data_IF_136534694752
#
_entry.id   IF_136534694752
#
_cell.length_a   1.000
_cell.length_b   1.000
_cell.length_c   1.000
_cell.angle_alpha   90.00
_cell.angle_beta   90.00
_cell.angle_gamma   90.00
#
_symmetry.space_group_name_H-M   'P 1'
#
loop_
_entity.id
_entity.type
_entity.pdbx_description
1 polymer ?
#
# COMPACT_ATOMS: atom_id res chain seq x y z
N UNK A 1 33.89 -50.87 -53.12
CA UNK A 1 32.59 -50.26 -52.71
C UNK A 1 33.19 -49.39 -51.32
N UNK A 2 32.74 -48.23 -51.22
CA UNK A 2 33.26 -46.99 -50.24
C UNK A 2 31.85 -47.01 -49.20
N UNK A 3 32.30 -46.09 -47.69
CA UNK A 3 31.38 -45.99 -46.70
C UNK A 3 31.27 -46.74 -45.70
N UNK A 4 31.33 -46.49 -44.09
CA UNK A 4 31.63 -45.68 -43.50
C UNK A 4 32.07 -45.97 -41.89
N UNK A 5 32.73 -45.95 -41.31
CA UNK A 5 33.01 -46.17 -39.99
C UNK A 5 32.25 -44.83 -39.17
N UNK A 6 31.00 -44.79 -38.21
CA UNK A 6 30.63 -43.75 -37.68
C UNK A 6 31.66 -44.10 -36.14
N UNK A 7 31.91 -43.11 -35.37
CA UNK A 7 32.73 -43.06 -34.54
C UNK A 7 31.77 -42.07 -33.63
N UNK A 8 30.91 -42.56 -32.43
CA UNK A 8 29.98 -41.55 -31.85
C UNK A 8 30.55 -41.25 -30.62
N UNK A 9 30.65 -39.91 -30.69
CA UNK A 9 31.12 -38.73 -29.74
C UNK A 9 30.14 -38.97 -28.49
N UNK A 10 30.24 -38.82 -27.46
CA UNK A 10 29.66 -38.69 -26.37
C UNK A 10 30.21 -37.71 -26.09
N UNK A 11 29.03 -36.35 -26.22
CA UNK A 11 29.55 -35.33 -25.35
C UNK A 11 29.18 -35.39 -24.05
N UNK A 12 29.71 -34.88 -22.99
CA UNK A 12 29.67 -34.40 -21.76
C UNK A 12 28.50 -33.84 -21.79
N UNK A 13 27.93 -33.59 -20.15
CA UNK A 13 26.83 -32.38 -20.28
C UNK A 13 27.44 -30.87 -19.60
N UNK A 14 26.83 -29.66 -20.51
CA UNK A 14 27.74 -28.47 -19.99
C UNK A 14 27.58 -28.11 -18.33
N UNK A 15 28.47 -27.48 -17.67
CA UNK A 15 28.08 -26.91 -16.36
C UNK A 15 27.11 -26.05 -16.44
N UNK A 16 25.87 -26.02 -15.45
CA UNK A 16 25.04 -24.54 -15.49
C UNK A 16 25.65 -23.41 -15.49
N UNK A 17 25.05 -22.67 -16.81
CA UNK A 17 25.12 -21.26 -17.45
C UNK A 17 24.66 -20.70 -16.08
N UNK A 18 25.01 -19.81 -15.35
CA UNK A 18 24.49 -18.44 -14.43
C UNK A 18 24.07 -17.77 -15.31
N UNK A 19 22.68 -17.39 -16.52
CA UNK A 19 21.86 -16.26 -16.94
C UNK A 19 22.76 -15.12 -16.09
N UNK A 20 23.03 -14.47 -16.58
CA UNK A 20 22.60 -12.53 -16.25
C UNK A 20 21.23 -12.38 -16.35
N UNK A 21 21.23 -11.75 -15.76
CA UNK A 21 19.06 -11.05 -15.77
C UNK A 21 19.59 -10.18 -17.36
N UNK A 22 18.09 -10.29 -18.13
CA UNK A 22 17.97 -9.93 -19.44
C UNK A 22 18.32 -8.25 -19.67
N UNK A 23 18.72 -7.54 -20.29
CA UNK A 23 19.02 -6.14 -20.45
C UNK A 23 17.50 -5.89 -20.49
N UNK A 24 17.13 -4.24 -20.19
CA UNK A 24 16.07 -3.84 -20.06
C UNK A 24 15.04 -3.61 -21.83
N UNK A 25 15.91 -3.61 -22.55
CA UNK A 25 16.04 -4.10 -24.01
C UNK A 25 15.03 -5.19 -24.62
N UNK A 26 15.30 -6.69 -23.29
CA UNK A 26 14.79 -7.64 -23.45
C UNK A 26 13.41 -8.09 -23.25
N UNK A 27 13.42 -6.78 -21.88
CA UNK A 27 11.86 -6.67 -21.22
C UNK A 27 11.11 -6.05 -22.41
N UNK A 28 11.37 -5.24 -23.42
CA UNK A 28 10.57 -4.70 -24.39
C UNK A 28 9.85 -5.96 -25.54
N UNK A 29 10.53 -7.01 -25.45
CA UNK A 29 9.77 -8.25 -26.38
C UNK A 29 8.98 -8.95 -25.67
N UNK A 30 8.47 -8.37 -24.46
CA UNK A 30 7.38 -8.69 -23.94
C UNK A 30 6.69 -7.85 -23.41
N UNK A 31 6.46 -6.60 -24.20
CA UNK A 31 5.95 -5.36 -23.96
C UNK A 31 5.05 -5.23 -25.23
N UNK A 32 3.85 -4.47 -25.25
CA UNK A 32 3.23 -4.21 -26.56
C UNK A 32 2.46 -3.79 -26.47
N UNK A 33 1.31 -4.07 -25.89
CA UNK A 33 -0.17 -3.80 -25.39
C UNK A 33 -0.77 -3.49 -23.94
N UNK A 34 -0.48 -2.32 -23.29
CA UNK A 34 -1.00 -1.98 -22.14
C UNK A 34 -2.74 -2.03 -22.03
N UNK A 35 -3.33 -3.08 -22.69
CA UNK A 35 -4.79 -3.20 -22.84
C UNK A 35 -5.20 -2.54 -21.15
N UNK A 36 -6.68 -1.74 -21.46
CA UNK A 36 -7.85 -1.06 -20.24
C UNK A 36 -8.55 -2.08 -20.50
N UNK A 37 -8.66 -2.82 -18.87
CA UNK A 37 -9.95 -3.77 -18.47
C UNK A 37 -10.81 -3.19 -18.09
N UNK A 38 -12.31 -2.68 -18.15
CA UNK A 38 -13.14 -2.03 -17.14
C UNK A 38 -13.69 -3.44 -16.77
N UNK A 39 -13.59 -3.34 -15.19
CA UNK A 39 -14.27 -4.81 -14.73
C UNK A 39 -15.79 -4.58 -14.02
N UNK A 40 -16.75 -5.07 -14.03
CA UNK A 40 -18.06 -5.24 -13.83
C UNK A 40 -17.97 -5.18 -11.91
N UNK A 41 -17.48 -6.19 -11.43
CA UNK A 41 -17.23 -6.84 -10.21
C UNK A 41 -15.57 -6.83 -9.80
N UNK A 42 -15.21 -6.41 -8.63
CA UNK A 42 -13.56 -6.53 -8.07
C UNK A 42 -13.15 -7.89 -8.48
N UNK A 43 -11.89 -7.56 -8.86
CA UNK A 43 -11.25 -8.99 -9.58
C UNK A 43 -10.44 -9.56 -7.72
N UNK A 44 -11.14 -10.79 -7.54
CA UNK A 44 -10.53 -11.45 -6.63
C UNK A 44 -9.38 -12.18 -6.71
N UNK A 45 -8.33 -12.15 -6.33
CA UNK A 45 -6.94 -12.74 -6.03
C UNK A 45 -6.87 -13.83 -4.78
N UNK A 46 -7.04 -14.77 -5.16
CA UNK A 46 -7.35 -15.84 -4.12
C UNK A 46 -5.81 -16.47 -3.37
N UNK A 47 -6.30 -16.75 -2.01
CA UNK A 47 -5.05 -16.63 -0.99
C UNK A 47 -3.88 -17.56 -1.46
N UNK A 48 -3.15 -16.76 -1.35
CA UNK A 48 -1.94 -17.55 -1.76
C UNK A 48 -1.49 -17.52 -3.24
N UNK A 49 -2.02 -16.85 -4.00
CA UNK A 49 -2.05 -17.22 -5.93
C UNK A 49 -1.77 -15.46 -6.09
N UNK A 50 -1.37 -15.20 -6.94
CA UNK A 50 -0.52 -14.76 -8.47
C UNK A 50 -1.19 -13.50 -9.32
N UNK A 51 -1.29 -12.62 -9.26
CA UNK A 51 -1.43 -12.05 -10.73
C UNK A 51 -0.95 -11.18 -11.57
N UNK A 52 -0.47 -11.30 -12.50
CA UNK A 52 0.56 -10.06 -13.21
C UNK A 52 -0.07 -9.62 -14.61
N UNK A 53 -0.97 -8.23 -13.91
CA UNK A 53 -1.52 -7.82 -14.78
C UNK A 53 -0.90 -7.36 -16.53
N UNK A 54 0.46 -7.26 -16.49
CA UNK A 54 0.97 -7.04 -17.56
C UNK A 54 1.18 -5.39 -18.20
N UNK A 55 1.15 -4.75 -17.23
CA UNK A 55 0.85 -2.99 -17.33
C UNK A 55 -0.13 -2.90 -17.70
N UNK A 56 -1.17 -3.57 -18.13
CA UNK A 56 -2.57 -3.08 -18.36
C UNK A 56 -2.96 -2.37 -17.59
N UNK A 57 -4.04 -1.51 -17.63
CA UNK A 57 -4.99 -0.45 -17.22
C UNK A 57 -6.33 -1.49 -16.77
N UNK A 58 -6.76 -1.36 -15.27
CA UNK A 58 -7.64 -2.01 -14.57
C UNK A 58 -8.81 -0.57 -13.74
N UNK A 59 -9.59 -0.93 -14.23
CA UNK A 59 -10.46 0.30 -14.19
C UNK A 59 -12.22 -0.55 -13.53
N UNK A 60 -13.10 0.43 -13.09
CA UNK A 60 -14.21 0.02 -12.53
C UNK A 60 -15.82 0.28 -13.55
N UNK A 61 -15.33 1.31 -14.22
CA UNK A 61 -15.97 2.20 -15.40
C UNK A 61 -17.06 3.19 -14.77
N UNK A 62 -16.70 3.76 -13.36
CA UNK A 62 -17.67 4.85 -12.45
C UNK A 62 -17.17 5.79 -12.50
N UNK A 63 -17.66 6.95 -11.79
CA UNK A 63 -16.94 8.32 -11.85
C UNK A 63 -16.47 7.96 -10.33
N UNK A 64 -15.49 8.57 -9.64
CA UNK A 64 -14.73 8.86 -8.29
C UNK A 64 -16.02 9.76 -7.77
N UNK A 65 -16.40 8.80 -6.47
CA UNK A 65 -17.47 9.68 -5.58
C UNK A 65 -16.37 11.10 -4.66
N UNK A 66 -15.41 10.82 -4.71
CA UNK A 66 -14.54 11.58 -4.16
C UNK A 66 -14.23 10.98 -2.37
N UNK A 67 -14.21 11.34 -1.58
CA UNK A 67 -14.03 10.80 0.25
C UNK A 67 -15.25 10.18 0.62
N UNK A 68 -16.53 9.84 -0.12
CA UNK A 68 -17.60 8.84 0.32
C UNK A 68 -17.09 7.99 0.35
N UNK A 69 -17.45 7.01 1.80
CA UNK A 69 -16.54 5.96 1.69
C UNK A 69 -17.19 4.56 1.26
N UNK A 70 -16.19 3.35 0.16
CA UNK A 70 -16.73 2.45 -0.59
C UNK A 70 -16.57 1.30 0.22
N UNK A 71 -17.33 0.39 -0.47
CA UNK A 71 -17.08 -0.75 0.19
C UNK A 71 -16.26 -1.89 -0.65
N UNK A 72 -16.22 -3.31 -0.66
CA UNK A 72 -15.42 -4.24 -0.93
C UNK A 72 -15.86 -4.26 -2.24
N UNK A 73 -17.10 -4.45 -2.58
CA UNK A 73 -17.48 -4.28 -3.96
C UNK A 73 -17.55 -3.32 -4.95
N UNK A 74 -16.88 -1.87 -4.43
CA UNK A 74 -16.73 -0.87 -4.95
C UNK A 74 -14.72 -0.64 -5.74
N UNK A 75 -14.23 -1.59 -5.19
CA UNK A 75 -12.72 -1.81 -5.54
C UNK A 75 -12.59 -2.52 -6.38
N UNK A 76 -11.09 -2.32 -7.04
CA UNK A 76 -10.52 -2.67 -8.49
C UNK A 76 -10.02 -3.87 -8.12
N UNK A 77 -9.62 -4.49 -7.22
CA UNK A 77 -9.04 -5.85 -6.78
C UNK A 77 -8.84 -5.68 -5.32
N UNK A 78 -9.46 -7.05 -4.53
CA UNK A 78 -9.55 -7.71 -3.42
C UNK A 78 -8.43 -8.90 -3.91
N UNK A 79 -7.64 -8.78 -2.69
CA UNK A 79 -6.09 -9.36 -2.19
C UNK A 79 -6.15 -10.58 -0.81
N UNK A 80 -6.38 -11.71 -1.27
CA UNK A 80 -6.80 -12.38 -0.05
C UNK A 80 -5.57 -12.91 0.74
N UNK A 81 -5.26 -12.88 1.53
CA UNK A 81 -3.91 -13.74 2.61
C UNK A 81 -3.49 -14.29 1.83
N UNK A 82 -1.96 -14.01 1.82
CA UNK A 82 -0.65 -14.13 1.12
C UNK A 82 -0.47 -14.35 -0.94
N UNK A 83 -1.58 -13.61 -1.26
CA UNK A 83 -2.03 -13.27 -2.51
C UNK A 83 -0.98 -11.97 -2.81
N UNK A 84 -0.62 -12.40 -4.29
CA UNK A 84 0.10 -11.16 -4.86
C UNK A 84 -0.33 -10.29 -5.84
N UNK A 85 -0.10 -8.90 -6.18
CA UNK A 85 -0.34 -8.34 -7.44
C UNK A 85 1.05 -7.41 -8.05
N UNK A 86 1.31 -7.96 -9.58
CA UNK A 86 1.77 -7.16 -9.99
C UNK A 86 1.79 -6.80 -11.23
N UNK A 87 2.44 -5.76 -11.86
CA UNK A 87 2.34 -5.10 -13.06
C UNK A 87 0.81 -4.52 -13.03
N UNK A 88 0.08 -3.56 -12.00
CA UNK A 88 -1.30 -3.35 -12.73
C UNK A 88 -0.96 -2.08 -12.27
N UNK A 89 -1.79 -1.46 -13.14
CA UNK A 89 -2.01 0.01 -13.47
C UNK A 89 -3.62 0.08 -13.23
N UNK A 90 -3.72 0.59 -12.00
CA UNK A 90 -5.45 1.34 -11.66
C UNK A 90 -5.37 2.82 -12.51
N UNK A 91 -6.54 2.77 -12.67
CA UNK A 91 -7.38 3.95 -13.63
C UNK A 91 -8.40 4.82 -12.45
N UNK A 92 -8.92 5.83 -13.50
CA UNK A 92 -8.98 7.22 -12.67
C UNK A 92 -10.55 6.43 -12.17
N UNK A 93 -11.60 6.03 -13.08
CA UNK A 93 -13.28 5.47 -13.17
C UNK A 93 -13.02 4.14 -11.89
N UNK A 94 -12.71 4.61 -10.91
CA UNK A 94 -12.91 3.53 -9.38
C UNK A 94 -13.31 4.38 -8.09
N UNK A 95 -13.73 3.70 -7.09
CA UNK A 95 -14.01 4.39 -5.98
C UNK A 95 -13.09 4.18 -5.35
N UNK A 96 -13.03 2.82 -4.76
CA UNK A 96 -12.49 2.15 -4.13
C UNK A 96 -11.20 1.59 -4.61
N UNK A 97 -9.92 1.68 -3.95
CA UNK A 97 -8.64 0.89 -5.15
C UNK A 97 -8.45 -0.22 -5.07
N UNK A 98 -7.22 -1.11 -4.14
CA UNK A 98 -7.10 -2.01 -3.69
C UNK A 98 -7.19 -3.03 -2.25
N UNK A 99 -7.91 -3.54 -1.69
CA UNK A 99 -8.18 -4.53 -0.49
C UNK A 99 -7.44 -5.11 -0.26
N UNK A 100 -6.60 -5.42 0.86
CA UNK A 100 -5.96 -6.83 1.44
C UNK A 100 -6.95 -7.37 2.82
N UNK A 101 -7.05 -8.74 2.47
CA UNK A 101 -7.80 -9.34 3.44
C UNK A 101 -6.75 -10.49 4.21
N UNK A 102 -6.07 -10.00 4.52
CA UNK A 102 -4.17 -10.40 5.32
C UNK A 102 -3.17 -10.27 4.61
N UNK A 103 -2.38 -10.63 5.15
CA UNK A 103 -0.90 -10.01 4.59
C UNK A 103 -0.34 -10.05 3.43
N UNK A 104 -0.52 -9.32 2.01
CA UNK A 104 -0.18 -9.17 1.00
C UNK A 104 0.88 -8.96 0.11
N UNK A 105 0.94 -9.25 -1.02
CA UNK A 105 2.15 -8.58 -1.93
C UNK A 105 1.74 -7.56 -3.00
N UNK A 106 2.00 -6.15 -3.24
CA UNK A 106 2.31 -5.45 -4.50
C UNK A 106 3.31 -5.36 -5.28
N UNK A 107 3.79 -5.56 -6.80
CA UNK A 107 4.84 -5.56 -7.23
C UNK A 107 4.46 -4.34 -8.78
N UNK A 108 4.97 -3.31 -8.10
CA UNK A 108 5.01 -2.43 -9.53
C UNK A 108 3.76 -1.94 -9.73
N UNK A 109 2.94 -1.59 -9.05
CA UNK A 109 1.36 -1.62 -9.04
C UNK A 109 1.19 0.11 -8.95
N UNK A 110 0.48 0.90 -9.83
CA UNK A 110 0.24 1.92 -10.04
C UNK A 110 -1.01 3.09 -10.14
N UNK A 111 -1.15 3.87 -9.48
CA UNK A 111 -2.72 4.36 -9.70
C UNK A 111 -2.17 5.95 -10.36
N UNK A 112 -2.85 6.02 -11.64
CA UNK A 112 -3.19 6.95 -12.05
C UNK A 112 -3.81 8.46 -11.68
N UNK A 113 -4.91 7.93 -10.78
CA UNK A 113 -5.59 8.69 -9.75
C UNK A 113 -6.22 8.26 -8.91
N UNK A 114 -5.76 8.42 -7.59
CA UNK A 114 -6.80 7.95 -6.52
C UNK A 114 -8.19 8.67 -6.19
N UNK A 115 -8.70 8.19 -5.75
CA UNK A 115 -10.40 8.71 -5.54
C UNK A 115 -10.49 8.68 -3.84
N UNK A 116 -10.61 7.84 -3.45
CA UNK A 116 -10.99 7.91 -1.77
C UNK A 116 -9.77 7.33 -1.26
N UNK A 117 -8.79 6.00 -1.56
CA UNK A 117 -7.88 5.76 -0.67
C UNK A 117 -7.10 4.59 -2.19
N UNK A 118 -5.91 4.45 -1.93
CA UNK A 118 -5.18 3.85 -2.91
C UNK A 118 -5.35 2.68 -2.88
N UNK A 119 -4.54 1.97 -1.22
CA UNK A 119 -4.47 0.86 -0.84
C UNK A 119 -5.31 0.55 0.45
N UNK A 120 -5.58 -0.64 1.02
CA UNK A 120 -6.58 -0.70 2.26
C UNK A 120 -6.40 -2.10 2.54
N UNK A 121 -5.59 -1.92 3.63
CA UNK A 121 -5.00 -3.22 4.54
C UNK A 121 -6.80 -3.76 5.58
N UNK A 122 -7.30 -3.90 5.12
CA UNK A 122 -8.81 -4.27 5.64
C UNK A 122 -8.63 -5.04 6.59
N UNK A 123 -8.21 -6.27 6.39
CA UNK A 123 -7.74 -7.46 7.46
C UNK A 123 -6.08 -7.56 7.36
N UNK A 124 -5.65 -7.82 8.82
CA UNK A 124 -3.70 -8.23 8.81
C UNK A 124 -3.63 -8.72 9.95
N UNK A 125 -3.42 -10.08 10.05
CA UNK A 125 -3.35 -10.23 11.96
C UNK A 125 -1.82 -9.64 12.50
N UNK A 126 -1.78 -9.58 13.90
CA UNK A 126 -0.34 -9.89 14.62
C UNK A 126 0.85 -10.26 14.09
N UNK A 127 2.03 -9.63 14.25
CA UNK A 127 3.00 -10.73 13.18
C UNK A 127 2.60 -11.11 11.37
N UNK A 128 1.61 -10.48 10.88
CA UNK A 128 1.75 -10.63 9.66
C UNK A 128 2.13 -9.44 8.98
N UNK A 129 2.64 -9.99 7.56
CA UNK A 129 3.57 -8.49 6.88
C UNK A 129 2.82 -8.39 5.24
N UNK A 130 2.41 -7.20 4.81
CA UNK A 130 2.11 -6.69 3.82
C UNK A 130 3.58 -6.15 2.83
N UNK A 131 3.65 -6.28 1.85
CA UNK A 131 4.59 -5.82 1.38
C UNK A 131 4.33 -5.19 -0.33
N UNK A 132 4.79 -3.59 -0.05
CA UNK A 132 4.75 -3.04 -1.48
C UNK A 132 6.28 -2.94 -2.09
N UNK A 133 6.43 -3.39 -2.90
CA UNK A 133 7.60 -3.22 -4.02
C UNK A 133 7.53 -2.45 -5.06
N UNK A 134 8.39 -1.17 -5.56
CA UNK A 134 8.13 -0.05 -6.17
C UNK A 134 6.32 0.07 -6.72
N UNK A 135 6.58 0.93 -7.20
CA UNK A 135 5.29 1.33 -7.99
C UNK A 135 4.59 2.89 -7.28
N UNK A 136 3.63 3.21 -7.07
CA UNK A 136 3.48 4.79 -7.32
C UNK A 136 1.67 5.36 -7.19
N UNK A 137 1.51 6.63 -6.55
CA UNK A 137 -0.02 6.76 -6.80
C UNK A 137 0.31 8.83 -6.42
N UNK A 138 -0.72 9.31 -7.13
CA UNK A 138 -0.71 10.35 -7.43
C UNK A 138 -2.32 10.93 -6.94
N UNK A 139 -2.69 11.86 -6.38
CA UNK A 139 -4.05 12.51 -6.21
C UNK A 139 -4.97 12.13 -5.31
N UNK A 140 -4.42 11.83 -3.92
CA UNK A 140 -4.49 11.07 -3.22
C UNK A 140 -5.50 12.48 -2.30
N UNK A 141 -6.56 12.73 -2.13
CA UNK A 141 -6.98 13.58 -1.54
C UNK A 141 -7.18 13.41 0.16
N UNK A 142 -6.51 12.63 0.66
CA UNK A 142 -7.09 12.16 2.01
C UNK A 142 -5.71 10.88 2.12
N UNK A 143 -5.89 9.61 1.91
CA UNK A 143 -4.88 8.89 1.55
C UNK A 143 -4.85 7.84 1.06
N UNK A 144 -3.24 7.75 0.49
CA UNK A 144 -2.84 6.15 -0.40
C UNK A 144 -2.33 5.03 0.42
N UNK A 145 -2.13 4.67 1.46
CA UNK A 145 -2.18 3.86 2.15
C UNK A 145 -3.30 3.60 4.24
N UNK A 146 -4.13 3.08 3.45
CA UNK A 146 -5.03 3.20 4.88
C UNK A 146 -4.29 1.60 5.37
N UNK A 147 -4.25 1.58 6.78
CA UNK A 147 -4.05 0.60 7.39
C UNK A 147 -4.53 0.18 8.59
N UNK A 148 -5.95 -0.53 8.51
CA UNK A 148 -6.74 -0.87 9.22
C UNK A 148 -6.68 -2.44 10.43
N UNK A 149 -6.40 -3.23 9.86
CA UNK A 149 -5.47 -4.62 10.26
C UNK A 149 -4.23 -4.48 11.07
N UNK A 150 -3.84 -5.37 12.05
CA UNK A 150 -3.25 -5.44 12.80
C UNK A 150 -1.42 -5.64 12.27
N UNK A 151 -0.45 -5.67 12.63
CA UNK A 151 0.63 -6.41 12.21
C UNK A 151 1.67 -4.88 10.82
N UNK A 152 2.51 -5.70 10.25
CA UNK A 152 3.88 -4.42 9.57
C UNK A 152 3.11 -4.69 7.96
N UNK A 153 3.20 -3.63 7.76
CA UNK A 153 3.53 -2.97 6.18
C UNK A 153 4.88 -2.61 5.86
N UNK A 154 5.61 -3.12 4.82
CA UNK A 154 6.97 -2.44 4.36
C UNK A 154 6.61 -1.88 3.07
N UNK A 155 7.05 -0.59 2.46
CA UNK A 155 7.11 0.04 1.79
C UNK A 155 8.30 0.25 0.99
N UNK A 156 8.67 -0.40 -0.21
CA UNK A 156 9.99 -0.29 -0.89
C UNK A 156 9.52 0.60 -2.19
N UNK A 157 10.37 1.50 -2.35
CA UNK A 157 11.01 1.96 -4.05
C UNK A 157 9.60 3.04 -4.18
N UNK A 158 8.25 3.26 -3.49
CA UNK A 158 7.43 3.74 -3.89
C UNK A 158 7.63 5.22 -4.32
N UNK A 159 6.72 5.14 -4.97
CA UNK A 159 6.52 7.37 -5.93
C UNK A 159 5.10 7.76 -5.61
N UNK A 160 5.34 8.89 -4.99
CA UNK A 160 4.07 9.38 -4.67
C UNK A 160 4.14 11.04 -5.20
N UNK A 161 2.84 11.63 -5.37
CA UNK A 161 2.62 13.11 -5.84
C UNK A 161 1.38 13.34 -5.32
N UNK A 162 1.52 14.31 -5.06
CA UNK A 162 0.37 15.23 -4.73
C UNK A 162 -1.09 14.30 -3.85
N UNK A 163 -0.67 14.44 -2.80
CA UNK A 163 -1.55 13.91 -2.22
C UNK A 163 -1.39 14.47 -0.15
N UNK A 164 -2.28 13.75 0.52
CA UNK A 164 -2.73 13.86 1.75
C UNK A 164 -1.99 13.49 2.70
N UNK A 165 -1.74 12.00 2.62
CA UNK A 165 -1.21 11.01 3.98
C UNK A 165 -0.51 9.95 2.94
N UNK A 166 0.47 9.54 2.95
CA UNK A 166 1.33 8.62 2.66
C UNK A 166 0.60 6.91 2.85
N UNK A 167 1.02 7.27 4.74
CA UNK A 167 0.86 5.98 5.53
C UNK A 167 -0.65 6.96 6.31
N UNK A 168 -1.63 5.51 6.99
CA UNK A 168 -2.59 5.59 8.26
C UNK A 168 -2.57 4.85 8.50
N UNK A 169 -2.18 5.16 9.83
CA UNK A 169 -2.49 3.79 11.12
C UNK A 169 -4.11 4.12 11.48
N UNK A 170 -5.01 3.31 10.88
CA UNK A 170 -6.53 3.97 11.44
C UNK A 170 -6.46 4.75 12.82
N UNK A 171 -7.47 5.56 13.12
CA UNK A 171 -6.75 5.89 14.23
C UNK A 171 -8.66 5.59 15.63
N UNK A 172 -9.25 5.72 14.92
CA UNK A 172 -10.67 5.66 15.14
C UNK A 172 -11.53 4.71 14.98
N UNK A 173 -11.34 3.29 14.92
CA UNK A 173 -11.25 2.01 14.21
C UNK A 173 -12.06 1.44 15.33
N UNK A 174 -12.57 0.29 15.12
CA UNK A 174 -13.53 -0.80 16.44
C UNK A 174 -12.83 -1.62 16.65
N UNK A 175 -11.88 -2.24 16.04
CA UNK A 175 -10.62 -2.33 16.45
C UNK A 175 -9.09 -1.81 16.45
N UNK A 176 -8.81 -1.55 17.36
CA UNK A 176 -6.98 -0.84 17.31
C UNK A 176 -6.23 -2.04 17.81
N UNK A 177 -5.66 -2.76 16.94
CA UNK A 177 -4.25 -3.49 16.87
C UNK A 177 -3.59 -3.01 17.40
N UNK A 178 -2.31 -2.87 17.30
CA UNK A 178 -0.45 -2.90 16.84
C UNK A 178 -0.58 -2.25 15.47
N UNK A 179 -0.16 -1.59 14.72
CA UNK A 179 0.48 -1.44 13.52
C UNK A 179 2.11 -0.51 13.09
N UNK A 180 2.26 -1.26 12.25
CA UNK A 180 3.73 -1.40 11.98
C UNK A 180 3.79 -0.77 11.08
N UNK A 181 4.73 0.41 9.99
CA UNK A 181 5.29 0.41 9.21
C UNK A 181 6.91 1.17 8.89
N UNK A 182 7.62 0.27 7.87
CA UNK A 182 8.60 0.32 7.26
C UNK A 182 9.17 1.16 6.21
N UNK A 183 9.39 1.99 5.79
CA UNK A 183 9.63 2.69 4.49
C UNK A 183 11.21 2.87 3.98
N UNK A 184 11.24 2.37 3.02
CA UNK A 184 12.83 2.34 2.52
C UNK A 184 13.05 2.74 0.76
N UNK A 185 13.86 3.85 0.33
CA UNK A 185 13.57 4.61 -0.51
C UNK A 185 12.52 5.03 -1.32
N UNK A 186 12.11 5.33 -2.93
CA UNK A 186 11.44 6.02 -3.21
C UNK A 186 11.14 7.52 -3.34
N UNK A 187 10.32 8.06 -3.48
CA UNK A 187 9.93 9.12 -3.58
C UNK A 187 8.92 9.79 -3.18
N UNK A 188 8.84 10.94 -2.44
CA UNK A 188 7.24 11.63 -2.14
C UNK A 188 7.17 13.15 -2.41
N UNK A 189 6.49 13.68 -3.22
CA UNK A 189 6.15 15.38 -3.05
C UNK A 189 5.29 16.00 -3.04
N UNK A 190 5.03 16.94 -3.01
CA UNK A 190 4.11 17.96 -2.43
C UNK A 190 2.61 17.09 -1.95
N UNK A 191 3.37 16.44 -0.67
CA UNK A 191 2.09 15.57 0.54
C UNK A 191 1.68 16.52 2.14
N UNK A 192 0.50 16.29 2.28
CA UNK A 192 0.09 17.14 3.50
C UNK A 192 1.56 16.38 5.02
N UNK A 193 1.22 15.30 4.67
CA UNK A 193 1.83 14.40 5.51
C UNK A 193 2.60 13.42 4.87
N UNK A 194 3.69 12.17 5.16
CA UNK A 194 4.08 10.90 5.04
C UNK A 194 3.55 10.03 5.66
N UNK A 195 3.55 10.01 6.98
CA UNK A 195 3.27 9.04 8.07
C UNK A 195 2.54 9.26 9.20
N UNK A 196 1.24 8.67 9.26
CA UNK A 196 0.65 8.85 10.97
C UNK A 196 0.30 7.42 11.56
N UNK A 197 0.75 7.86 12.94
CA UNK A 197 0.73 6.25 13.85
C UNK A 197 0.18 6.72 15.13
N UNK A 198 -0.44 5.29 15.35
CA UNK A 198 -1.18 5.65 16.87
C UNK A 198 -0.37 5.05 18.15
N UNK A 199 1.29 5.47 18.93
CA UNK A 199 1.97 4.68 19.59
C UNK A 199 1.19 4.74 20.88
N UNK A 200 0.21 4.90 20.97
CA UNK A 200 -0.63 4.68 22.52
C UNK A 200 -1.83 3.17 22.06
N UNK A 201 -1.61 2.72 21.39
CA UNK A 201 -2.33 1.09 20.82
C UNK A 201 -0.75 0.63 20.03
N UNK A 202 0.42 1.16 20.34
CA UNK A 202 1.82 0.20 20.17
C UNK A 202 2.20 0.35 18.57
N UNK A 203 1.68 1.30 17.98
CA UNK A 203 2.56 1.61 16.89
C UNK A 203 4.11 1.77 16.41
N UNK A 204 4.44 1.55 15.94
CA UNK A 204 5.67 2.13 15.22
C UNK A 204 6.05 2.47 13.52
N UNK A 205 7.09 3.13 13.65
CA UNK A 205 7.36 3.70 12.10
C UNK A 205 8.45 3.99 12.27
N UNK A 206 9.22 3.29 11.00
CA UNK A 206 10.91 3.04 10.28
C UNK A 206 10.88 3.75 9.01
N UNK A 207 11.82 5.18 8.62
CA UNK A 207 11.22 5.87 7.33
C UNK A 207 13.02 5.80 7.43
N UNK A 208 13.44 5.74 5.91
CA UNK A 208 15.02 5.32 5.78
C UNK A 208 15.18 5.83 4.11
N UNK A 209 15.76 6.58 3.52
CA UNK A 209 16.37 6.59 2.03
C UNK A 209 15.14 7.05 1.32
N UNK A 210 13.93 7.66 1.52
CA UNK A 210 13.10 8.50 0.68
C UNK A 210 13.25 9.08 0.24
N UNK A 211 13.11 9.94 -0.64
CA UNK A 211 13.67 11.31 -1.19
C UNK A 211 11.99 12.15 -1.15
N UNK A 212 12.25 12.97 0.20
CA UNK A 212 11.02 13.89 0.39
C UNK A 212 11.13 15.27 -0.13
N UNK A 213 10.05 16.19 -0.89
CA UNK A 213 10.04 17.51 -1.21
C UNK A 213 8.77 17.57 -1.01
N UNK A 214 8.60 19.14 -0.48
CA UNK A 214 6.78 19.71 -0.30
C UNK A 214 6.25 18.85 0.68
N UNK A 215 6.92 18.21 1.65
CA UNK A 215 5.93 17.46 2.23
C UNK A 215 6.35 18.07 3.96
N UNK A 216 5.60 18.76 4.23
CA UNK A 216 5.58 19.63 5.86
C UNK A 216 6.05 18.44 6.90
N UNK A 217 5.05 17.21 7.11
CA UNK A 217 4.84 16.76 8.11
C UNK A 217 5.49 15.36 7.59
N UNK A 218 7.01 15.02 8.28
CA UNK A 218 7.28 13.66 7.50
C UNK A 218 6.62 12.52 8.55
N UNK A 219 6.27 12.51 9.73
CA UNK A 219 6.20 11.63 10.93
C UNK A 219 4.97 12.45 11.59
N UNK A 220 3.93 11.98 11.88
CA UNK A 220 3.06 12.73 12.93
C UNK A 220 2.74 11.32 14.36
N UNK A 221 2.32 11.70 15.44
CA UNK A 221 2.02 10.63 16.39
C UNK A 221 0.44 11.09 16.43
N UNK A 222 -0.39 10.25 16.76
CA UNK A 222 -1.82 10.38 16.91
C UNK A 222 -2.24 10.14 18.40
N UNK A 223 -2.87 10.02 19.19
CA UNK A 223 -3.78 9.27 20.23
C UNK A 223 -4.98 8.31 19.68
N UNK A 224 -4.87 7.21 18.80
CA UNK A 224 -5.66 6.45 18.50
C UNK A 224 -6.66 6.27 19.32
N UNK A 225 -7.99 5.94 19.43
CA UNK A 225 -9.49 5.77 20.22
C UNK A 225 -9.90 4.57 19.72
N UNK A 226 -11.39 4.12 20.63
CA UNK A 226 -12.19 3.15 20.39
C UNK A 226 -13.57 3.54 20.31
N UNK A 227 -13.59 4.62 20.55
CA UNK A 227 -14.75 5.50 20.86
C UNK A 227 -15.71 6.14 19.96
N UNK A 228 -14.95 5.71 18.52
CA UNK A 228 -15.47 6.62 16.87
C UNK A 228 -15.11 8.15 17.47
N UNK A 229 -14.69 8.91 17.78
CA UNK A 229 -14.05 10.16 18.15
C UNK A 229 -12.73 10.19 17.38
N UNK A 230 -12.75 11.37 17.02
CA UNK A 230 -11.94 11.73 15.56
C UNK A 230 -10.10 11.73 16.62
N UNK A 231 -9.40 11.04 16.12
CA UNK A 231 -8.36 11.08 16.79
C UNK A 231 -7.21 12.27 17.13
N UNK A 232 -6.66 12.85 17.66
CA UNK A 232 -6.15 14.01 18.42
C UNK A 232 -4.53 13.73 18.08
N UNK A 233 -4.12 14.93 17.25
CA UNK A 233 -2.51 15.43 16.82
C UNK A 233 -1.57 15.26 18.32
N UNK A 234 -0.68 13.96 18.46
CA UNK A 234 -0.33 14.43 20.02
C UNK A 234 1.17 14.76 19.77
N UNK A 235 2.20 14.65 18.66
CA UNK A 235 3.39 15.02 18.55
C UNK A 235 4.49 14.46 17.11
N UNK A 236 5.27 14.93 17.11
CA UNK A 236 6.26 13.64 15.97
C UNK A 236 6.89 12.67 16.42
N UNK A 237 6.89 11.73 15.19
CA UNK A 237 7.68 10.56 15.35
C UNK A 237 9.09 10.87 15.53
N UNK A 238 9.72 10.95 16.69
CA UNK A 238 10.83 11.34 16.96
C UNK A 238 11.87 9.94 16.50
N UNK A 239 13.11 10.32 15.98
CA UNK A 239 13.69 9.45 15.49
C UNK A 239 13.78 7.99 16.22
N UNK A 240 13.31 7.11 16.45
CA UNK A 240 13.55 6.02 18.11
C UNK A 240 12.18 5.83 18.53
N UNK A 241 11.41 5.46 17.76
CA UNK A 241 10.05 5.38 18.20
C UNK A 241 9.81 3.84 18.86
N UNK A 242 10.50 3.16 19.63
CA UNK A 242 10.50 2.02 20.66
C UNK A 242 9.55 2.43 21.70
N UNK A 243 8.60 2.26 22.11
CA UNK A 243 8.01 2.98 23.14
C UNK A 243 7.75 1.96 24.69
N UNK A 244 9.42 2.78 25.21
CA UNK A 244 9.41 1.96 26.27
C UNK A 244 8.77 2.76 27.19
N UNK A 245 7.23 1.99 28.17
CA UNK A 245 7.08 2.60 29.37
C UNK A 245 6.98 3.76 30.22
N UNK A 246 5.71 4.52 30.03
CA UNK A 246 5.99 6.02 30.82
C UNK A 246 6.05 6.25 31.76
N UNK A 247 6.74 7.64 32.17
CA UNK A 247 6.95 8.09 33.09
C UNK A 247 6.56 9.64 33.29
N UNK A 248 5.79 10.01 34.20
CA UNK A 248 5.98 11.74 34.32
C UNK A 248 5.71 12.55 33.49
N UNK A 249 4.70 13.11 33.30
CA UNK A 249 4.85 14.64 32.65
C UNK A 249 5.62 15.59 33.43
N UNK A 250 6.35 16.07 32.86
CA UNK A 250 7.03 17.20 33.79
C UNK A 250 8.21 17.77 32.98
N UNK A 251 7.34 19.64 33.12
CA UNK A 251 8.13 20.89 32.26
C UNK A 251 9.54 20.82 32.95
N UNK A 252 10.47 21.39 32.01
CA UNK A 252 11.57 21.34 32.12
C UNK A 252 12.23 22.14 30.86
N UNK A 253 12.02 23.43 30.67
CA UNK A 253 13.43 24.01 29.71
C UNK A 253 14.38 23.94 30.13
N UNK A 254 15.92 24.59 29.41
CA UNK A 254 17.11 24.55 29.32
C UNK A 254 17.95 23.54 29.12
N UNK A 255 18.68 23.94 27.82
CA UNK A 255 19.90 24.27 27.18
C UNK A 255 20.99 23.70 28.11
N UNK A 256 21.63 22.66 27.63
CA UNK A 256 23.40 22.25 27.90
C UNK A 256 23.74 20.78 26.88
N UNK A 257 24.54 21.52 26.38
CA UNK A 257 25.68 20.10 25.82
C UNK A 257 26.95 20.83 25.69
N UNK A 258 28.32 19.95 25.64
CA UNK A 258 28.39 18.52 26.06
C UNK A 258 29.12 18.16 26.80
N UNK A 259 28.87 16.54 27.36
CA UNK A 259 29.79 15.73 28.01
C UNK A 259 30.22 14.97 27.34
N UNK A 260 31.41 14.24 26.70
CA UNK A 260 31.74 13.08 26.40
C UNK A 260 31.98 12.01 27.42
N UNK A 261 31.89 11.04 27.57
CA UNK A 261 32.57 10.18 27.98
C UNK A 261 33.32 8.87 26.68
N UNK A 262 34.47 8.93 26.66
CA UNK A 262 35.40 8.05 27.08
C UNK A 262 35.05 6.49 26.91
N UNK A 263 35.74 5.96 25.72
CA UNK A 263 36.23 4.98 25.09
C UNK A 263 37.25 4.36 25.88
N UNK A 264 36.70 2.89 26.74
CA UNK A 264 37.79 1.80 27.18
C UNK A 264 37.83 0.54 26.15
N UNK A 265 38.78 0.07 25.78
CA UNK A 265 39.12 -1.06 25.51
C UNK A 265 38.18 -2.71 25.13
N UNK A 266 38.73 -3.06 23.83
CA UNK A 266 39.06 -4.69 23.43
C UNK A 266 38.66 -5.48 24.59
N UNK A 267 38.44 -6.65 24.23
CA UNK A 267 38.37 -8.36 24.53
C UNK A 267 37.62 -8.53 23.63
N UNK A 268 38.09 -9.27 21.87
CA UNK A 268 38.92 -10.64 22.26
C UNK A 268 37.85 -11.89 22.70
N UNK A 269 37.56 -12.75 22.51
CA UNK A 269 38.07 -14.07 22.29
C UNK A 269 36.95 -15.12 21.28
N UNK A 270 37.63 -15.46 20.56
CA UNK A 270 37.25 -16.57 19.87
C UNK A 270 37.72 -18.16 19.79
N UNK A 271 37.03 -19.26 19.84
CA UNK A 271 38.01 -20.46 19.43
C UNK A 271 37.26 -20.65 17.99
N UNK A 272 38.36 -21.95 17.72
CA UNK A 272 38.10 -22.42 16.14
C UNK A 272 37.64 -23.91 16.15
N UNK A 273 37.00 -24.61 15.16
CA UNK A 273 37.29 -25.63 14.51
C UNK A 273 37.49 -27.01 15.36
N UNK A 274 37.35 -27.95 14.38
CA UNK A 274 37.57 -29.39 14.48
C UNK A 274 36.42 -30.50 14.72
N UNK A 275 35.96 -31.21 13.57
CA UNK A 275 36.68 -31.77 12.55
C UNK A 275 35.43 -32.87 11.63
N UNK A 276 35.88 -33.27 10.50
CA UNK A 276 35.63 -34.65 9.40
C UNK A 276 35.32 -35.64 10.67
N UNK A 277 34.68 -36.74 10.08
CA UNK A 277 34.05 -37.27 8.55
C UNK A 277 32.50 -38.28 9.02
N UNK A 278 31.58 -38.69 8.38
CA UNK A 278 32.12 -39.69 7.07
C UNK A 278 31.13 -39.49 5.70
N UNK A 279 31.23 -40.43 4.76
CA UNK A 279 29.69 -41.00 4.31
C UNK A 279 30.04 -42.49 4.21
N UNK A 280 29.23 -43.44 3.54
CA UNK A 280 29.29 -44.58 2.51
C UNK A 280 28.13 -44.68 1.92
N UNK A 281 27.60 -44.41 0.70
CA UNK A 281 27.39 -46.08 -0.50
C UNK A 281 25.72 -45.56 -0.65
N UNK A 282 25.52 -45.97 -1.77
CA UNK A 282 23.98 -46.45 -2.34
C UNK A 282 24.18 -47.97 -2.20
N UNK A 283 22.85 -48.53 -2.01
CA UNK A 283 22.44 -49.67 -3.28
C UNK A 283 21.29 -49.30 -4.09
N UNK A 284 21.26 -49.61 -5.32
CA UNK A 284 19.93 -49.65 -6.21
C UNK A 284 19.73 -51.00 -6.52
N UNK A 285 18.18 -50.97 -6.19
CA UNK A 285 17.12 -52.19 -6.94
C UNK A 285 16.16 -51.72 -7.28
N UNK A 286 15.89 -52.43 -8.61
CA UNK A 286 15.00 -52.12 -9.62
C UNK A 286 14.21 -52.92 -9.66
N UNK A 287 12.74 -53.01 -9.91
CA UNK A 287 11.84 -53.72 -10.48
C UNK A 287 10.45 -53.33 -10.70
N UNK A 288 9.98 -53.27 -11.85
CA UNK A 288 8.27 -52.99 -12.57
C UNK A 288 8.64 -53.22 -13.95
N UNK A 289 7.09 -54.24 -14.63
CA UNK A 289 6.18 -54.49 -14.16
C UNK A 289 5.59 -56.12 -14.49
N UNK A 290 4.17 -56.37 -14.01
CA UNK A 290 3.72 -57.81 -14.36
C UNK A 290 2.62 -57.16 -14.55
N UNK A 291 1.75 -57.77 -15.82
CA UNK A 291 0.13 -57.67 -15.91
C UNK A 291 -1.01 -58.81 -15.43
N UNK A 292 -1.84 -57.83 -15.90
CA UNK A 292 -3.61 -58.65 -15.75
C UNK A 292 -3.66 -59.77 -15.99
N UNK A 293 -4.97 -60.30 -15.78
CA UNK A 293 -6.22 -60.06 -15.68
C UNK A 293 -7.37 -60.67 -14.59
N UNK A 294 -8.44 -60.31 -14.89
CA UNK A 294 -9.97 -61.02 -15.14
C UNK A 294 -11.02 -59.80 -14.26
N UNK A 295 -12.37 -59.27 -14.54
CA UNK A 295 -12.87 -59.81 -15.23
C UNK A 295 -14.50 -60.16 -14.36
N UNK A 296 -15.37 -59.40 -14.42
CA UNK A 296 -16.92 -59.61 -14.10
C UNK A 296 -17.27 -59.13 -12.90
N UNK A 297 -18.56 -58.86 -12.36
CA UNK A 297 -19.68 -58.80 -13.23
C UNK A 297 -20.95 -58.06 -12.57
N UNK A 298 -21.55 -57.31 -12.97
CA UNK A 298 -23.11 -57.92 -12.75
C UNK A 298 -23.60 -57.41 -10.93
N UNK A 299 -24.51 -55.88 -10.74
CA UNK A 299 -25.83 -55.76 -10.80
C UNK A 299 -26.20 -55.59 -9.31
N UNK A 300 -26.84 -54.70 -8.95
CA UNK A 300 -28.37 -54.30 -8.82
C UNK A 300 -28.73 -53.24 -8.08
N UNK A 301 -29.97 -52.51 -8.04
CA UNK A 301 -30.57 -51.27 -8.15
C UNK A 301 -31.09 -51.00 -6.69
N UNK A 302 -31.62 -49.15 -6.53
CA UNK A 302 -32.42 -48.81 -5.69
C UNK A 302 -32.19 -48.31 -4.60
N UNK A 303 -32.76 -47.23 -3.91
CA UNK A 303 -32.92 -46.58 -3.03
C UNK A 303 -33.08 -45.37 -2.58
N UNK A 304 -34.30 -44.58 -2.93
CA UNK A 304 -34.46 -42.95 -3.20
C UNK A 304 -34.58 -42.82 -1.71
N UNK A 305 -34.74 -41.20 -1.90
CA UNK A 305 -35.54 -40.64 -1.01
C UNK A 305 -35.04 -39.44 0.74
N UNK A 306 -35.22 -38.56 0.29
CA UNK A 306 -35.14 -37.24 1.66
C UNK A 306 -34.25 -37.11 2.60
N UNK A 307 -34.04 -35.98 2.27
CA UNK A 307 -33.97 -34.67 3.41
C UNK A 307 -33.84 -34.47 4.91
N UNK A 308 -32.08 -33.57 5.02
CA UNK A 308 -32.32 -33.11 5.89
C UNK A 308 -31.94 -31.86 5.75
N UNK A 309 -32.70 -30.78 6.27
CA UNK A 309 -32.31 -29.35 7.04
C UNK A 309 -30.82 -28.82 6.51
N UNK A 310 -31.11 -27.55 5.24
CA UNK A 310 -30.16 -26.11 5.16
C UNK A 310 -30.09 -25.88 6.77
N UNK A 311 -29.55 -25.35 7.18
CA UNK A 311 -29.05 -24.13 8.10
C UNK A 311 -27.30 -23.99 8.41
N UNK A 312 -26.98 -23.06 7.33
CA UNK A 312 -26.16 -22.46 7.70
C UNK A 312 -25.58 -20.53 7.14
N UNK A 313 -26.19 -20.00 8.87
CA UNK A 313 -26.15 -18.59 8.36
C UNK A 313 -24.81 -18.17 8.78
N UNK A 314 -24.33 -17.89 7.98
CA UNK A 314 -22.53 -16.62 9.07
C UNK A 314 -23.03 -15.78 7.32
N UNK A 315 -22.63 -14.58 7.56
CA UNK A 315 -22.46 -13.46 6.81
C UNK A 315 -24.14 -12.17 7.53
N UNK A 316 -23.77 -11.21 7.67
CA UNK A 316 -23.80 -10.62 7.97
C UNK A 316 -22.53 -9.04 8.28
N UNK A 317 -22.21 -8.22 7.13
CA UNK A 317 -21.63 -7.36 6.97
C UNK A 317 -21.86 -6.19 8.27
N UNK A 318 -20.88 -5.50 8.92
CA UNK A 318 -21.74 -4.10 9.48
C UNK A 318 -20.47 -3.23 9.24
N UNK A 319 -20.81 -2.81 8.06
CA UNK A 319 -20.18 -1.33 7.48
C UNK A 319 -20.40 -0.31 8.64
N UNK A 320 -19.10 0.16 9.03
CA UNK A 320 -19.25 1.24 10.11
C UNK A 320 -19.15 2.87 9.58
N UNK A 321 -20.51 2.99 9.58
CA UNK A 321 -20.81 4.26 9.09
C UNK A 321 -20.22 5.27 10.78
N UNK A 322 -19.50 6.36 10.32
CA UNK A 322 -19.67 7.58 10.66
C UNK A 322 -18.21 8.42 10.74
N UNK A 323 -18.13 9.05 9.23
CA UNK A 323 -16.71 10.03 9.71
C UNK A 323 -18.06 11.47 9.71
N UNK A 324 -18.16 12.23 10.38
CA UNK A 324 -18.83 13.36 10.54
C UNK A 324 -17.86 15.19 10.53
N UNK A 325 -17.31 14.80 8.97
CA UNK A 325 -16.29 16.31 9.19
C UNK A 325 -17.19 17.36 9.39
N UNK A 326 -16.42 18.25 10.50
CA UNK A 326 -17.12 19.62 10.57
C UNK A 326 -15.78 20.65 9.73
N UNK A 327 -15.53 21.04 8.94
CA UNK A 327 -14.98 22.13 8.18
C UNK A 327 -14.60 23.46 9.53
N UNK A 328 -13.69 23.49 10.22
CA UNK A 328 -13.60 24.94 11.02
C UNK A 328 -13.03 25.82 10.24
N UNK A 329 -13.90 26.40 10.20
CA UNK A 329 -13.41 28.11 9.45
C UNK A 329 -13.39 29.17 10.50
N UNK A 330 -12.70 29.39 11.26
CA UNK A 330 -12.66 30.65 12.41
C UNK A 330 -11.64 31.95 11.39
N UNK A 331 -12.40 32.59 10.71
CA UNK A 331 -11.96 34.03 10.23
C UNK A 331 -12.59 34.80 11.35
N UNK A 332 -11.91 35.11 12.22
CA UNK A 332 -12.06 36.40 13.26
C UNK A 332 -12.91 37.63 12.40
N UNK A 333 -14.19 38.30 12.99
CA UNK A 333 -14.58 39.52 12.37
C UNK A 333 -15.33 39.99 13.84
N UNK A 334 -14.16 40.44 14.72
CA UNK A 334 -14.52 42.15 15.94
C UNK A 334 -15.30 42.97 14.72
N UNK A 335 -16.67 42.73 15.25
CA UNK A 335 -17.82 44.23 14.87
C UNK A 335 -17.03 45.02 16.25
N UNK A 336 -16.91 46.31 15.94
CA UNK A 336 -17.48 47.61 17.05
C UNK A 336 -18.35 48.56 16.38
N UNK A 337 -19.15 48.77 16.88
CA UNK A 337 -20.85 49.69 16.29
C UNK A 337 -20.93 50.20 16.79
N UNK A 338 -20.56 51.70 15.76
CA UNK A 338 -21.29 52.95 16.73
C UNK A 338 -21.86 54.06 15.17
N UNK A 339 -23.48 54.49 15.68
CA UNK A 339 -23.90 55.07 14.80
C UNK A 339 -23.83 56.40 14.79
N UNK A 340 -23.96 56.83 13.40
CA UNK A 340 -25.07 58.16 12.99
C UNK A 340 -25.70 57.85 11.01
N UNK A 341 -26.68 58.06 11.73
CA UNK A 341 -27.95 59.30 10.80
C UNK A 341 -27.38 59.82 9.42
N UNK A 342 -28.51 59.27 7.98
CA UNK A 342 -29.12 60.26 7.53
C UNK A 342 -28.10 61.23 6.04
N UNK A 343 -29.02 60.50 4.77
CA UNK A 343 -28.74 61.16 3.71
C UNK A 343 -28.54 60.72 2.49
N UNK A 344 -29.86 60.10 1.70
CA UNK A 344 -29.99 59.84 0.49
C UNK A 344 -29.90 61.25 -0.61
N UNK A 345 -28.85 60.41 -2.00
CA UNK A 345 -29.86 61.33 -2.80
C UNK A 345 -29.29 60.23 -4.34
N UNK A 346 -30.36 59.76 -5.24
CA UNK A 346 -30.66 59.17 -6.63
C UNK A 346 -28.74 59.55 -7.45
N UNK A 347 -29.20 57.85 -8.09
CA UNK A 347 -28.85 57.90 -9.64
C UNK A 347 -27.22 58.40 -10.29
N UNK A 348 -27.12 57.60 -10.99
CA UNK A 348 -26.52 57.49 -12.65
C UNK A 348 -25.49 56.89 -12.97
N UNK A 349 -24.91 56.26 -14.03
CA UNK A 349 -23.60 55.55 -14.10
C UNK A 349 -23.14 56.74 -15.47
N UNK A 350 -21.56 57.11 -15.44
CA UNK A 350 -21.33 58.29 -16.89
C UNK A 350 -20.78 56.98 -17.71
N UNK A 351 -21.06 57.40 -19.48
CA UNK A 351 -20.92 57.01 -20.36
C UNK A 351 -19.39 57.05 -21.03
N UNK A 352 -19.20 56.34 -21.93
CA UNK A 352 -17.99 56.24 -22.58
C UNK A 352 -17.85 57.36 -23.22
N UNK A 353 -16.62 57.85 -23.47
CA UNK A 353 -16.12 59.32 -24.25
C UNK A 353 -14.29 57.81 -24.92
N UNK A 354 -15.30 58.88 -26.23
CA UNK A 354 -13.66 58.27 -27.73
C UNK A 354 -12.49 59.20 -27.66
N UNK A 355 -11.46 58.58 -27.31
CA UNK A 355 -10.36 59.52 -27.81
C UNK A 355 -10.12 60.38 -28.92
N UNK A 356 -9.73 61.61 -29.17
CA UNK A 356 -9.46 62.57 -29.98
C UNK A 356 -7.91 62.34 -30.78
N UNK A 357 -7.89 62.86 -32.10
CA UNK A 357 -6.72 62.54 -32.82
C UNK A 357 -5.64 63.25 -32.38
N UNK A 358 -4.51 63.19 -32.61
CA UNK A 358 -3.23 64.24 -32.41
C UNK A 358 -2.33 63.77 -33.31
N UNK A 359 -2.29 65.67 -34.37
CA UNK A 359 -0.96 65.79 -34.78
C UNK A 359 -1.19 67.30 -34.81
N UNK A 360 0.04 68.22 -34.63
CA UNK A 360 1.41 67.32 -34.34
C UNK A 360 2.31 68.94 -34.63
N UNK A 361 3.72 68.86 -34.06
CA UNK A 361 4.38 69.53 -34.91
C UNK A 361 5.69 69.86 -34.16
N UNK A 362 6.86 69.93 -34.76
CA UNK A 362 8.31 69.50 -34.13
C UNK A 362 8.99 71.35 -33.39
N UNK A 363 9.37 70.91 -32.14
CA UNK A 363 9.58 72.42 -31.73
C UNK A 363 10.51 71.71 -30.09
#
# INVERSE_FOLDING_TARGET
MVATLAIGAYAAPAPPQVTRAPSLSARQEAGGAGGSSVLDAPMTIAAGESFDGGNAIFDRGVSCTGQEEGGDSDAVFILEKGATLSNVRIGPNQIEGVHCNGGCTLNNVVWDAVCEDAFSIKKQEDGETTTINGGGATGAEDKVIQHNGGGTVIIKDFEVSDFGKLYRSCGNCKSMPARHVEISGGSASNGKMLVGINPNMGDTAKISGIQITNVPKECITFKGVTDGSEPEEVGTCDSGAEAGTGSGSGSGDSSAAPATPTTPAAGSDAPAETEVVEQPTETEVTEQPTETPAEGSDDDQSGDDQSSDDDNQDEESNDDKKEEDSDDKDVEQEQESAEQTQGGFSNAPPQFGTPGQFRGFQG
#
